data_IF_423167689633
#
_entry.id   IF_423167689633
#
_cell.length_a   1.000
_cell.length_b   1.000
_cell.length_c   1.000
_cell.angle_alpha   90.00
_cell.angle_beta   90.00
_cell.angle_gamma   90.00
#
_symmetry.space_group_name_H-M   'P 1'
#
loop_
_entity.id
_entity.type
_entity.pdbx_description
1 polymer ?
#
# COMPACT_ATOMS: atom_id res chain seq x y z
N UNK A 1 13.61 -11.88 0.18
CA UNK A 1 14.04 -11.85 -0.97
C UNK A 1 13.11 -11.00 -1.86
N UNK A 2 13.97 -10.10 -2.68
CA UNK A 2 13.49 -8.68 -3.54
C UNK A 2 14.33 -9.13 -5.00
N UNK A 3 14.48 -7.86 -5.90
CA UNK A 3 14.48 -7.28 -6.65
C UNK A 3 15.74 -6.75 -6.29
N UNK A 4 17.27 -6.28 -6.62
CA UNK A 4 18.30 -5.87 -6.08
C UNK A 4 17.91 -4.58 -6.28
N UNK A 5 17.25 -3.95 -7.14
CA UNK A 5 17.01 -2.78 -7.61
C UNK A 5 15.74 -1.80 -7.21
N UNK A 6 15.01 -3.18 -6.13
CA UNK A 6 13.44 -2.62 -5.45
C UNK A 6 13.66 -2.14 -4.44
N UNK A 7 12.46 -1.07 -4.27
CA UNK A 7 12.18 -0.31 -2.79
C UNK A 7 12.05 -1.26 -1.83
N UNK A 8 11.49 -2.39 -2.19
CA UNK A 8 11.62 -3.55 -0.76
C UNK A 8 12.78 -3.35 0.39
N UNK A 9 13.93 -3.08 -0.77
CA UNK A 9 15.07 -3.51 -0.14
C UNK A 9 15.61 -2.43 1.20
N UNK A 10 15.32 -0.77 1.33
CA UNK A 10 15.37 -0.04 1.67
C UNK A 10 14.07 -0.31 3.10
N UNK A 11 12.82 -1.13 2.23
CA UNK A 11 11.89 -1.34 3.46
C UNK A 11 12.45 -2.40 4.89
N UNK A 12 12.88 -3.05 3.89
CA UNK A 12 13.06 -4.81 4.83
C UNK A 12 14.31 -4.41 5.71
N UNK A 13 15.46 -3.54 5.30
CA UNK A 13 16.75 -2.84 6.06
C UNK A 13 16.21 -2.24 7.12
N UNK A 14 15.30 -1.11 6.83
CA UNK A 14 14.77 -0.74 7.96
C UNK A 14 13.90 -1.20 9.11
N UNK A 15 13.48 -2.38 8.74
CA UNK A 15 12.83 -3.28 9.69
C UNK A 15 13.95 -4.63 10.57
N UNK A 16 15.30 -4.15 10.48
CA UNK A 16 16.24 -4.54 10.49
C UNK A 16 16.37 -6.34 9.75
N UNK A 17 15.64 -6.53 8.91
CA UNK A 17 15.12 -7.84 8.43
C UNK A 17 16.47 -8.63 7.03
N UNK A 18 16.85 -9.31 7.31
CA UNK A 18 18.06 -9.64 6.47
C UNK A 18 17.71 -10.06 4.56
N UNK A 19 17.88 -8.92 4.21
CA UNK A 19 18.03 -8.69 2.86
C UNK A 19 18.29 -9.75 1.87
N UNK A 20 17.94 -10.21 1.06
CA UNK A 20 18.77 -11.47 -0.41
C UNK A 20 18.26 -10.93 -1.63
N UNK A 21 19.24 -10.44 -2.10
CA UNK A 21 18.73 -9.77 -4.13
C UNK A 21 18.73 -10.71 -4.64
N UNK A 22 18.04 -10.99 -5.66
CA UNK A 22 18.16 -12.22 -6.85
C UNK A 22 17.74 -10.73 -7.85
N UNK A 23 18.41 -11.68 -8.78
CA UNK A 23 18.45 -10.44 -10.16
C UNK A 23 17.06 -11.13 -11.34
N UNK A 24 16.52 -10.58 -11.30
CA UNK A 24 15.27 -10.95 -12.15
C UNK A 24 14.72 -10.13 -13.21
N UNK A 25 14.49 -10.07 -14.16
CA UNK A 25 14.15 -9.09 -15.02
C UNK A 25 12.73 -8.55 -15.02
N UNK A 26 12.19 -7.11 -15.36
CA UNK A 26 11.08 -6.94 -15.12
C UNK A 26 10.73 -7.33 -16.96
N UNK A 27 9.59 -8.14 -16.90
CA UNK A 27 8.83 -8.41 -18.04
C UNK A 27 8.18 -7.40 -18.85
N UNK A 28 8.93 -6.04 -19.46
CA UNK A 28 8.24 -5.34 -19.91
C UNK A 28 8.97 -5.69 -21.58
N UNK A 29 7.97 -5.86 -23.03
CA UNK A 29 8.02 -5.77 -24.11
C UNK A 29 8.17 -7.16 -24.63
N UNK A 30 6.97 -7.74 -25.46
CA UNK A 30 7.39 -8.69 -26.18
C UNK A 30 8.63 -8.76 -27.13
N UNK A 31 9.75 -8.67 -26.94
CA UNK A 31 10.78 -8.74 -27.97
C UNK A 31 11.21 -10.32 -27.72
N UNK A 32 11.17 -11.39 -29.06
CA UNK A 32 12.00 -12.53 -29.15
C UNK A 32 13.24 -12.80 -28.20
N UNK A 33 14.06 -11.34 -28.50
CA UNK A 33 15.30 -11.04 -28.07
C UNK A 33 15.50 -11.31 -26.24
N UNK A 34 14.46 -10.14 -25.89
CA UNK A 34 14.38 -10.23 -24.60
C UNK A 34 13.77 -11.11 -24.26
N UNK A 35 13.27 -12.20 -24.68
CA UNK A 35 12.12 -13.04 -23.54
C UNK A 35 13.55 -14.26 -23.51
N UNK A 36 14.30 -14.38 -24.96
CA UNK A 36 15.40 -15.30 -24.57
C UNK A 36 16.41 -14.58 -23.63
N UNK A 37 16.90 -13.20 -23.56
CA UNK A 37 17.39 -12.95 -22.19
C UNK A 37 16.31 -13.07 -21.19
N UNK A 38 15.42 -13.02 -21.08
CA UNK A 38 14.85 -13.14 -19.80
C UNK A 38 14.77 -14.68 -18.88
N UNK A 39 14.44 -15.62 -20.28
CA UNK A 39 14.83 -17.04 -19.35
C UNK A 39 16.20 -17.68 -19.21
N UNK A 40 17.36 -16.54 -19.39
CA UNK A 40 18.77 -16.76 -19.10
C UNK A 40 18.80 -16.29 -17.99
N UNK A 41 18.12 -14.95 -17.51
CA UNK A 41 18.02 -14.48 -15.84
C UNK A 41 17.07 -15.42 -15.25
N UNK A 42 15.65 -16.24 -16.02
CA UNK A 42 15.32 -16.75 -14.99
C UNK A 42 16.17 -17.81 -14.26
N UNK A 43 16.95 -18.74 -15.54
CA UNK A 43 17.27 -19.94 -14.77
C UNK A 43 18.37 -19.51 -14.38
N UNK A 44 19.08 -18.13 -14.21
CA UNK A 44 20.12 -17.99 -13.16
C UNK A 44 19.49 -17.59 -11.69
N UNK A 45 18.53 -16.88 -11.85
CA UNK A 45 17.49 -16.57 -10.73
C UNK A 45 17.12 -17.96 -9.95
N UNK A 46 17.11 -19.33 -10.70
CA UNK A 46 16.70 -20.34 -10.14
C UNK A 46 17.97 -21.12 -9.07
N UNK A 47 18.85 -20.99 -9.50
CA UNK A 47 20.30 -21.55 -9.24
C UNK A 47 20.45 -20.84 -8.16
N UNK A 48 20.72 -19.40 -8.34
CA UNK A 48 20.60 -18.27 -7.03
C UNK A 48 19.43 -19.13 -5.56
N UNK A 49 18.20 -18.88 -5.93
CA UNK A 49 17.13 -19.13 -4.91
C UNK A 49 17.44 -20.63 -4.49
N UNK A 50 17.79 -22.03 -5.56
CA UNK A 50 18.25 -22.93 -4.48
C UNK A 50 19.85 -22.92 -3.70
N UNK A 51 20.42 -22.34 -3.95
CA UNK A 51 21.64 -21.91 -3.18
C UNK A 51 21.17 -21.13 -2.05
N UNK A 52 20.35 -20.23 -2.13
CA UNK A 52 19.56 -19.72 -0.80
C UNK A 52 18.66 -20.58 0.41
N UNK A 53 17.77 -21.30 -0.47
CA UNK A 53 17.42 -22.40 0.25
C UNK A 53 17.84 -23.55 0.57
N UNK A 54 19.34 -23.90 0.24
CA UNK A 54 20.10 -24.59 0.82
C UNK A 54 20.58 -24.34 2.35
N UNK A 55 21.23 -22.89 1.78
CA UNK A 55 21.77 -22.06 3.28
C UNK A 55 21.02 -22.16 4.15
N UNK A 56 19.55 -21.34 3.93
CA UNK A 56 19.08 -21.12 5.06
C UNK A 56 17.70 -22.16 5.44
N UNK A 57 17.59 -23.28 4.32
CA UNK A 57 16.72 -24.37 4.81
C UNK A 57 15.73 -23.92 5.75
N UNK A 58 14.38 -23.10 5.21
CA UNK A 58 13.26 -23.02 5.25
C UNK A 58 12.14 -24.38 5.37
N UNK A 59 11.28 -24.21 6.14
CA UNK A 59 10.32 -25.25 6.45
C UNK A 59 9.25 -24.83 5.75
N UNK A 60 9.00 -23.22 4.86
CA UNK A 60 8.34 -22.84 4.71
C UNK A 60 8.88 -21.78 3.34
N UNK A 61 7.87 -21.74 2.34
CA UNK A 61 8.37 -20.01 1.63
C UNK A 61 7.08 -19.44 1.81
N UNK A 62 7.03 -18.22 1.89
CA UNK A 62 6.14 -17.37 2.35
C UNK A 62 6.37 -16.55 1.34
N UNK A 63 5.44 -15.96 -0.09
CA UNK A 63 5.41 -14.81 -0.88
C UNK A 63 4.32 -13.88 -1.26
N UNK A 64 4.34 -12.71 -1.32
CA UNK A 64 3.15 -11.93 -1.57
C UNK A 64 3.05 -11.54 -3.35
N UNK A 65 3.70 -12.61 -4.08
CA UNK A 65 3.71 -12.12 -5.39
C UNK A 65 4.26 -11.31 -6.16
N UNK A 66 3.92 -11.45 -7.73
CA UNK A 66 4.92 -10.45 -8.08
C UNK A 66 6.06 -11.28 -9.25
N UNK A 67 6.36 -11.05 -10.63
CA UNK A 67 7.37 -12.33 -11.29
C UNK A 67 8.65 -12.36 -10.50
N UNK A 68 8.92 -11.42 -9.61
CA UNK A 68 10.35 -11.73 -8.94
C UNK A 68 10.36 -13.16 -8.09
N UNK A 69 9.33 -12.91 -7.66
CA UNK A 69 8.92 -14.52 -7.17
C UNK A 69 9.13 -16.10 -8.03
N UNK A 70 8.99 -16.13 -9.48
CA UNK A 70 8.89 -17.19 -10.55
C UNK A 70 10.13 -17.59 -9.99
N UNK A 71 11.49 -17.68 -10.00
CA UNK A 71 12.55 -18.37 -9.39
C UNK A 71 12.71 -19.12 -8.16
N UNK A 72 12.30 -18.07 -7.04
CA UNK A 72 12.04 -18.83 -6.00
C UNK A 72 10.93 -19.87 -5.44
N UNK A 73 9.85 -19.96 -6.40
CA UNK A 73 8.54 -20.62 -6.60
C UNK A 73 8.81 -22.08 -7.44
N UNK A 74 9.84 -22.11 -8.38
CA UNK A 74 10.32 -22.79 -8.87
C UNK A 74 11.18 -23.76 -8.23
N UNK A 75 12.18 -23.34 -7.51
CA UNK A 75 13.29 -23.21 -6.69
C UNK A 75 12.58 -24.61 -5.52
N UNK A 76 11.73 -24.09 -4.97
CA UNK A 76 11.10 -24.72 -3.48
C UNK A 76 10.46 -25.79 -4.52
N UNK A 77 9.63 -25.92 -5.37
CA UNK A 77 9.17 -26.81 -5.91
C UNK A 77 10.91 -28.18 -6.23
N UNK A 78 11.61 -27.30 -6.75
CA UNK A 78 12.72 -29.08 -6.68
C UNK A 78 13.18 -29.08 -5.62
N UNK A 79 13.40 -28.05 -4.34
CA UNK A 79 13.57 -28.82 -2.79
C UNK A 79 12.95 -29.11 -2.14
N UNK A 80 11.13 -29.44 -2.54
CA UNK A 80 10.53 -29.83 -1.91
C UNK A 80 9.59 -28.99 -0.73
N UNK A 81 10.50 -27.83 -0.63
CA UNK A 81 9.47 -26.54 0.43
C UNK A 81 8.10 -26.72 -0.28
N UNK A 82 6.84 -26.38 0.80
CA UNK A 82 6.39 -25.69 0.60
C UNK A 82 5.83 -24.46 0.34
N UNK A 83 5.27 -23.66 -0.64
CA UNK A 83 4.78 -22.30 -0.48
C UNK A 83 3.65 -21.82 -0.50
N UNK A 84 3.61 -21.24 0.53
CA UNK A 84 2.54 -20.18 0.78
C UNK A 84 2.37 -18.77 -0.50
N UNK A 85 1.55 -18.46 -0.97
CA UNK A 85 1.09 -17.19 -1.49
C UNK A 85 0.05 -16.73 -0.81
N UNK A 86 0.38 -15.31 -0.34
CA UNK A 86 -0.46 -13.85 0.00
C UNK A 86 -0.79 -13.12 -1.29
N UNK A 87 -2.30 -13.29 -1.51
CA UNK A 87 -2.76 -12.60 -2.27
C UNK A 87 -3.90 -11.46 -1.61
N UNK A 88 -3.38 -10.06 -1.83
CA UNK A 88 -4.31 -9.01 -1.36
C UNK A 88 -5.25 -8.26 -2.31
N UNK A 89 -5.26 -8.43 -3.21
CA UNK A 89 -5.83 -7.78 -4.30
C UNK A 89 -7.45 -8.91 -4.35
N UNK A 90 -8.11 -8.27 -4.89
CA UNK A 90 -9.84 -8.89 -4.93
C UNK A 90 -9.47 -10.15 -6.41
N UNK A 91 -8.69 -9.13 -7.52
CA UNK A 91 -8.50 -9.98 -8.27
C UNK A 91 -6.74 -10.76 -8.78
N UNK A 92 -6.48 -11.95 -8.98
CA UNK A 92 -5.12 -11.97 -9.77
C UNK A 92 -4.34 -11.43 -11.01
N UNK A 93 -3.51 -11.35 -10.15
CA UNK A 93 -2.68 -10.36 -11.82
C UNK A 93 -2.26 -12.34 -12.23
N UNK A 94 -1.68 -11.70 -13.63
CA UNK A 94 -1.17 -13.26 -13.94
C UNK A 94 0.07 -13.82 -13.30
N UNK A 95 1.09 -13.08 -12.41
CA UNK A 95 1.84 -13.78 -11.95
C UNK A 95 1.55 -14.62 -10.88
N UNK A 96 0.45 -14.54 -10.06
CA UNK A 96 -0.15 -14.77 -8.73
C UNK A 96 -0.81 -16.32 -9.38
N UNK A 97 -1.35 -15.79 -10.44
CA UNK A 97 -2.04 -17.11 -11.16
C UNK A 97 -1.37 -18.47 -11.56
N UNK A 98 -0.22 -18.03 -12.05
CA UNK A 98 1.03 -19.13 -12.87
C UNK A 98 1.59 -19.51 -11.75
N UNK A 99 2.12 -19.10 -10.55
CA UNK A 99 2.71 -18.98 -9.01
C UNK A 99 1.68 -19.83 -8.22
N UNK A 100 0.22 -19.81 -8.32
CA UNK A 100 -0.57 -20.09 -7.41
C UNK A 100 -0.22 -22.41 -8.13
N UNK A 101 -0.35 -22.60 -9.14
CA UNK A 101 0.27 -23.43 -9.58
C UNK A 101 0.89 -24.23 -8.79
N UNK A 102 2.17 -23.90 -8.70
CA UNK A 102 3.56 -24.32 -7.58
C UNK A 102 3.01 -24.38 -6.23
N UNK A 103 2.47 -23.48 -5.83
CA UNK A 103 2.05 -23.74 -4.27
C UNK A 103 1.24 -24.57 -3.25
N UNK A 104 1.33 -24.48 -2.22
CA UNK A 104 0.49 -25.69 -1.70
C UNK A 104 -1.02 -25.03 -1.34
N UNK A 105 -0.78 -23.63 -0.63
CA UNK A 105 -2.19 -22.97 -0.40
C UNK A 105 -1.91 -21.39 -0.89
N UNK A 106 -2.91 -20.64 -0.81
CA UNK A 106 -2.91 -19.17 -1.15
C UNK A 106 -3.87 -18.82 -0.42
N UNK A 107 -3.68 -17.86 0.77
CA UNK A 107 -4.18 -17.40 1.78
C UNK A 107 -4.64 -15.92 0.91
N UNK A 108 -5.55 -15.56 0.93
CA UNK A 108 -6.69 -14.39 0.31
C UNK A 108 -7.30 -13.19 1.59
N UNK A 109 -7.23 -12.47 0.74
CA UNK A 109 -7.98 -11.15 1.62
C UNK A 109 -9.51 -11.26 1.64
N UNK A 110 -10.06 -11.74 0.49
CA UNK A 110 -11.15 -11.22 0.20
C UNK A 110 -11.55 -12.94 -0.16
N UNK A 111 -13.21 -13.32 0.60
CA UNK A 111 -14.13 -14.54 0.52
C UNK A 111 -13.98 -14.49 -1.47
N UNK A 112 -14.27 -13.56 -1.94
CA UNK A 112 -14.70 -13.42 -3.44
C UNK A 112 -13.12 -14.04 -4.54
N UNK A 113 -12.18 -13.84 -3.86
CA UNK A 113 -11.21 -13.97 -4.39
C UNK A 113 -10.51 -15.52 -4.24
N UNK A 114 -10.65 -16.14 -3.52
CA UNK A 114 -11.24 -17.87 -3.17
C UNK A 114 -11.31 -18.64 -4.63
N UNK A 115 -12.64 -17.68 -4.61
CA UNK A 115 -13.08 -18.85 -6.60
C UNK A 115 -12.10 -18.79 -7.94
N UNK A 116 -10.51 -17.93 -7.77
CA UNK A 116 -9.88 -18.12 -8.42
C UNK A 116 -8.20 -19.60 -7.94
N UNK A 117 -8.52 -20.15 -6.57
CA UNK A 117 -7.93 -21.07 -6.15
C UNK A 117 -8.71 -22.09 -5.63
N UNK A 118 -9.44 -22.95 -6.32
CA UNK A 118 -10.08 -24.04 -6.01
C UNK A 118 -9.38 -24.93 -5.54
N UNK A 119 -9.46 -25.61 -4.34
CA UNK A 119 -8.80 -25.85 -3.38
C UNK A 119 -7.39 -25.66 -2.32
N UNK A 120 -7.18 -24.78 -3.20
CA UNK A 120 -5.88 -23.61 -2.33
C UNK A 120 -6.18 -22.68 -1.40
N UNK A 121 -7.32 -22.11 -1.73
CA UNK A 121 -7.95 -20.56 -0.86
C UNK A 121 -7.81 -21.27 0.21
N UNK A 122 -7.43 -20.04 1.16
CA UNK A 122 -7.36 -20.08 2.74
C UNK A 122 -8.38 -18.47 2.83
N UNK A 123 -9.26 -17.82 3.77
CA UNK A 123 -9.39 -16.79 3.55
C UNK A 123 -8.90 -16.20 4.83
N UNK A 124 -7.79 -15.33 4.48
CA UNK A 124 -7.20 -14.85 5.81
C UNK A 124 -7.55 -13.57 6.40
N UNK A 125 -8.21 -12.87 5.62
CA UNK A 125 -8.15 -11.13 5.39
C UNK A 125 -7.12 -10.81 5.01
N UNK A 126 -6.90 -9.09 5.05
CA UNK A 126 -5.72 -8.27 5.03
C UNK A 126 -5.36 -8.14 6.43
N UNK A 127 -3.74 -8.14 6.50
CA UNK A 127 -2.64 -8.11 7.63
C UNK A 127 -2.90 -6.54 7.86
N UNK A 128 -3.48 -5.95 8.93
CA UNK A 128 -3.68 -4.64 9.61
C UNK A 128 -2.16 -4.54 10.50
N UNK A 129 -2.15 -3.28 10.28
CA UNK A 129 -0.84 -2.79 11.14
C UNK A 129 -1.22 -2.72 12.46
N UNK A 130 -0.58 -3.09 13.71
CA UNK A 130 -1.15 -2.94 14.73
C UNK A 130 -1.53 -1.82 15.52
N UNK A 131 -0.45 -0.87 15.06
CA UNK A 131 -0.87 0.68 15.50
C UNK A 131 -1.60 1.01 15.02
N UNK A 132 -2.58 0.61 13.92
CA UNK A 132 -3.87 1.40 13.19
C UNK A 132 -5.21 0.89 14.32
N UNK A 133 -4.57 -0.62 14.60
CA UNK A 133 -5.96 -1.35 15.38
C UNK A 133 -5.98 -0.25 16.35
N UNK A 134 -4.57 -0.39 17.36
CA UNK A 134 -4.74 0.50 18.96
C UNK A 134 -4.87 1.79 18.21
N UNK A 135 -4.74 2.66 17.53
CA UNK A 135 -5.02 4.26 17.50
C UNK A 135 -6.72 4.34 17.08
N UNK A 136 -7.16 3.25 16.32
CA UNK A 136 -9.07 3.32 15.70
C UNK A 136 -9.11 2.50 16.85
N UNK A 137 -9.07 2.49 18.46
CA UNK A 137 -9.95 2.35 19.55
C UNK A 137 -10.16 3.64 20.35
N UNK A 138 -9.15 4.78 20.17
CA UNK A 138 -9.98 6.32 20.31
C UNK A 138 -9.72 7.16 19.42
N UNK A 139 -10.28 7.72 18.35
CA UNK A 139 -10.12 8.40 17.43
C UNK A 139 -9.95 9.84 18.01
N UNK A 140 -10.50 10.28 19.03
CA UNK A 140 -10.37 11.51 19.62
C UNK A 140 -9.21 11.81 20.02
N UNK A 141 -8.56 11.02 20.77
CA UNK A 141 -7.23 10.99 21.47
C UNK A 141 -6.00 10.59 20.09
N UNK A 142 -6.47 10.26 19.03
CA UNK A 142 -5.64 10.30 18.29
C UNK A 142 -5.63 11.19 17.18
N UNK A 143 -7.22 11.99 16.80
CA UNK A 143 -6.64 13.33 16.22
C UNK A 143 -6.20 14.04 17.55
N UNK A 144 -6.11 14.62 18.83
CA UNK A 144 -5.43 14.98 19.25
C UNK A 144 -3.75 14.93 19.31
N UNK A 145 -3.21 13.83 19.11
CA UNK A 145 -1.78 13.36 18.77
C UNK A 145 -1.52 13.68 17.48
N UNK A 146 -2.15 13.48 16.15
CA UNK A 146 -2.28 13.79 15.05
C UNK A 146 -1.70 15.43 15.01
N UNK A 147 -2.75 16.34 15.52
CA UNK A 147 -2.82 18.02 16.02
C UNK A 147 -1.28 18.16 16.51
N UNK A 148 -0.68 17.51 17.53
CA UNK A 148 0.10 17.73 18.24
C UNK A 148 1.44 17.41 17.12
N UNK A 149 1.65 16.06 16.70
CA UNK A 149 2.69 15.82 15.88
C UNK A 149 2.81 16.62 14.50
N UNK A 150 1.80 16.76 14.08
CA UNK A 150 1.95 18.42 12.56
C UNK A 150 1.69 19.40 13.15
N UNK A 151 1.70 20.00 14.31
CA UNK A 151 1.63 21.39 14.74
C UNK A 151 0.01 22.20 13.94
N UNK A 152 -0.81 20.82 14.09
CA UNK A 152 -2.23 21.49 13.38
C UNK A 152 -3.37 22.39 14.40
N UNK A 153 -3.94 23.08 14.36
CA UNK A 153 -5.22 23.68 14.57
C UNK A 153 -5.94 22.78 14.00
N UNK A 154 -6.93 21.85 14.77
CA UNK A 154 -7.95 21.08 14.44
C UNK A 154 -9.44 21.59 14.64
N UNK A 155 -9.53 22.52 15.50
CA UNK A 155 -10.67 22.77 16.35
C UNK A 155 -10.99 21.83 17.18
N UNK A 156 -10.29 21.39 18.43
CA UNK A 156 -10.80 20.28 18.91
C UNK A 156 -11.17 20.64 20.25
N UNK A 157 -11.38 22.03 20.67
CA UNK A 157 -11.90 22.76 21.67
C UNK A 157 -12.81 23.51 21.52
N UNK A 158 -13.42 23.46 20.23
CA UNK A 158 -14.88 23.63 19.74
C UNK A 158 -16.25 22.93 19.89
N UNK A 159 -17.03 23.47 20.57
CA UNK A 159 -18.07 23.31 20.56
C UNK A 159 -19.13 22.52 19.65
N UNK A 160 -18.39 22.43 18.56
CA UNK A 160 -18.56 21.44 17.58
C UNK A 160 -17.27 21.68 16.83
N UNK A 161 -16.52 20.14 17.22
CA UNK A 161 -15.47 19.59 16.23
C UNK A 161 -15.63 19.64 14.84
N UNK A 162 -15.17 20.28 13.80
CA UNK A 162 -15.34 20.37 12.23
C UNK A 162 -15.33 18.39 11.93
N UNK A 163 -15.18 17.72 11.38
CA UNK A 163 -14.98 16.92 10.43
C UNK A 163 -13.41 16.80 9.91
N UNK A 164 -12.89 15.64 10.12
CA UNK A 164 -11.72 15.59 9.31
C UNK A 164 -11.73 15.49 8.26
N UNK A 165 -11.44 15.45 7.09
CA UNK A 165 -11.21 15.00 5.67
C UNK A 165 -9.52 14.48 5.43
N UNK A 166 -9.56 12.84 5.48
CA UNK A 166 -8.20 12.98 4.99
C UNK A 166 -8.00 12.16 3.26
N UNK A 167 -6.95 13.14 2.88
CA UNK A 167 -6.90 12.43 1.04
C UNK A 167 -5.69 12.36 0.67
N UNK A 168 -5.62 10.91 0.20
CA UNK A 168 -4.44 10.41 -0.17
C UNK A 168 -3.97 9.67 -1.27
N UNK A 169 -3.36 9.81 -2.07
CA UNK A 169 -3.20 8.98 -3.14
C UNK A 169 -1.84 8.09 -3.37
N UNK A 170 -1.39 7.77 -2.14
CA UNK A 170 0.10 7.16 -2.53
C UNK A 170 1.24 8.04 -1.97
N UNK A 171 2.76 7.11 -1.75
CA UNK A 171 3.97 8.11 -1.12
C UNK A 171 4.31 9.20 -2.52
N UNK A 172 4.02 8.54 -3.83
CA UNK A 172 4.37 9.63 -5.19
C UNK A 172 2.73 10.15 -5.26
N UNK A 173 1.60 10.14 -4.58
CA UNK A 173 0.33 11.29 -4.72
C UNK A 173 -0.20 10.74 -6.16
N UNK A 174 -1.88 10.91 -6.16
CA UNK A 174 -1.98 10.68 -7.34
C UNK A 174 -2.76 12.47 -7.91
N UNK A 175 -2.16 12.80 -9.04
CA UNK A 175 -2.43 14.00 -9.63
C UNK A 175 -3.77 14.58 -9.78
N UNK A 176 -5.00 13.34 -10.37
CA UNK A 176 -6.30 13.04 -10.31
C UNK A 176 -6.89 13.67 -9.00
N UNK A 177 -6.64 13.25 -8.02
CA UNK A 177 -7.33 13.23 -6.39
C UNK A 177 -6.25 14.89 -6.40
N UNK A 178 -5.81 15.07 -6.20
CA UNK A 178 -4.85 16.51 -6.04
C UNK A 178 -5.62 17.59 -6.45
N UNK A 179 -5.62 17.04 -7.89
CA UNK A 179 -6.61 18.59 -8.94
C UNK A 179 -7.89 18.19 -8.40
N UNK A 180 -8.66 17.05 -8.63
CA UNK A 180 -10.04 17.32 -7.78
C UNK A 180 -10.50 17.77 -6.50
N UNK A 181 -9.77 17.86 -5.71
CA UNK A 181 -9.73 18.33 -4.24
C UNK A 181 -9.35 19.73 -4.12
N UNK A 182 -8.35 20.08 -4.97
CA UNK A 182 -7.94 21.73 -4.97
C UNK A 182 -9.17 22.41 -5.75
N UNK A 183 -9.75 22.27 -6.68
CA UNK A 183 -11.13 22.45 -7.23
C UNK A 183 -12.37 22.42 -6.38
N UNK A 184 -12.46 21.63 -5.18
CA UNK A 184 -13.63 21.78 -4.66
C UNK A 184 -13.08 22.71 -3.17
N UNK A 185 -12.07 22.82 -2.64
CA UNK A 185 -11.80 23.24 -1.14
C UNK A 185 -12.52 24.38 -0.76
N UNK A 186 -13.31 25.64 -1.96
CA UNK A 186 -14.01 26.56 -1.77
C UNK A 186 -15.44 25.99 -0.69
N UNK A 187 -16.09 24.78 -1.48
CA UNK A 187 -17.23 24.19 -0.81
C UNK A 187 -16.63 23.19 0.33
N UNK A 188 -15.59 22.85 0.51
CA UNK A 188 -15.39 21.10 1.65
C UNK A 188 -14.63 22.36 2.85
N UNK A 189 -13.77 23.48 2.61
CA UNK A 189 -13.39 24.05 3.96
C UNK A 189 -14.24 25.10 4.58
N UNK A 190 -15.44 25.30 4.18
CA UNK A 190 -16.37 25.71 4.96
C UNK A 190 -16.99 24.86 6.46
N UNK A 191 -16.89 23.93 5.74
CA UNK A 191 -17.48 22.48 6.36
C UNK A 191 -16.52 21.00 6.91
N UNK A 192 -15.21 21.13 6.81
CA UNK A 192 -14.41 20.67 7.00
C UNK A 192 -12.92 20.63 7.51
N UNK A 193 -12.29 20.39 7.71
CA UNK A 193 -10.59 20.57 7.76
C UNK A 193 -10.42 19.20 6.65
N UNK A 194 -8.84 19.74 5.98
CA UNK A 194 -8.35 19.00 5.12
C UNK A 194 -7.32 18.41 4.95
N UNK A 195 -6.81 17.49 5.54
CA UNK A 195 -5.62 17.09 5.67
C UNK A 195 -5.48 16.22 4.36
N UNK A 196 -4.29 16.70 3.52
CA UNK A 196 -3.85 16.72 1.98
C UNK A 196 -2.70 15.84 2.12
N UNK A 197 -2.28 14.48 2.09
CA UNK A 197 -1.90 13.65 1.38
C UNK A 197 -1.09 13.79 0.21
N UNK A 198 -0.71 14.90 0.06
CA UNK A 198 -0.35 15.26 -1.90
C UNK A 198 0.40 14.28 -2.75
N UNK A 199 1.45 13.60 -2.70
CA UNK A 199 2.95 12.87 -2.33
C UNK A 199 3.48 13.76 -2.68
N UNK A 200 4.91 13.69 -2.77
CA UNK A 200 6.15 13.81 -2.80
C UNK A 200 6.29 14.88 -4.19
N UNK A 201 5.43 14.05 -5.27
CA UNK A 201 5.74 15.01 -6.58
C UNK A 201 4.70 16.03 -7.10
N UNK A 202 3.71 16.03 -6.30
CA UNK A 202 2.80 17.55 -6.63
C UNK A 202 2.76 18.30 -4.91
N UNK A 203 3.47 18.02 -4.24
CA UNK A 203 3.55 18.71 -3.08
C UNK A 203 4.10 20.19 -3.10
N UNK A 204 5.23 20.92 -3.92
CA UNK A 204 5.20 22.04 -3.87
C UNK A 204 4.22 22.64 -4.80
N UNK A 205 3.41 22.44 -5.94
CA UNK A 205 2.40 22.96 -6.72
C UNK A 205 1.00 22.60 -5.68
N UNK A 206 1.00 22.27 -5.14
CA UNK A 206 -0.31 21.98 -3.89
C UNK A 206 -0.34 23.64 -2.97
N UNK A 207 1.45 23.06 -2.44
CA UNK A 207 1.41 24.78 -1.70
C UNK A 207 1.33 26.32 -1.98
N UNK A 208 1.90 26.08 -3.30
CA UNK A 208 2.12 27.20 -4.17
C UNK A 208 0.35 27.99 -4.77
N UNK A 209 -0.78 26.73 -4.51
CA UNK A 209 -2.37 27.22 -4.90
C UNK A 209 -2.83 27.71 -3.47
N UNK A 210 -1.71 27.42 -2.50
CA UNK A 210 -2.20 28.19 -1.02
C UNK A 210 -2.75 29.36 -0.91
N UNK A 211 -1.91 30.60 -1.47
CA UNK A 211 -1.97 32.06 -1.46
C UNK A 211 -3.41 32.32 -1.78
N UNK A 212 -3.72 31.53 -2.82
CA UNK A 212 -5.14 31.80 -3.49
C UNK A 212 -6.48 31.52 -2.61
N UNK A 213 -6.37 31.00 -1.90
CA UNK A 213 -7.17 30.38 -0.84
C UNK A 213 -7.71 31.69 -0.07
N UNK A 214 -9.02 32.23 0.46
CA UNK A 214 -9.43 33.09 1.30
C UNK A 214 -8.90 32.77 2.58
N UNK A 215 -8.28 33.95 3.54
CA UNK A 215 -7.78 33.84 4.42
C UNK A 215 -8.05 33.60 5.85
N UNK A 216 -9.62 33.56 5.68
CA UNK A 216 -10.21 32.93 6.62
C UNK A 216 -10.28 30.82 7.04
N UNK A 217 -9.97 30.50 5.25
CA UNK A 217 -9.90 28.66 5.00
C UNK A 217 -8.51 28.22 5.24
N UNK A 218 -7.50 29.33 5.18
CA UNK A 218 -5.91 29.01 4.88
C UNK A 218 -5.72 28.18 6.19
N UNK A 219 -6.38 28.12 7.65
CA UNK A 219 -6.25 27.19 8.40
C UNK A 219 -6.93 25.86 8.63
N UNK A 220 -7.75 25.84 7.85
CA UNK A 220 -8.89 24.57 7.67
C UNK A 220 -7.61 23.82 6.10
N UNK A 221 -6.85 24.04 5.56
CA UNK A 221 -6.68 23.04 4.77
C UNK A 221 -4.63 22.85 5.02
N UNK A 222 -4.64 21.70 5.16
CA UNK A 222 -2.97 21.24 5.65
C UNK A 222 -2.54 20.12 4.27
N UNK A 223 -1.84 20.31 3.55
CA UNK A 223 -1.35 19.94 2.60
C UNK A 223 -0.47 19.03 2.97
N UNK A 224 0.00 18.09 3.59
CA UNK A 224 1.58 17.59 3.71
C UNK A 224 2.23 16.59 2.46
N UNK A 225 3.22 17.00 1.86
CA UNK A 225 4.09 15.83 1.20
C UNK A 225 3.50 14.47 1.27
N UNK A 226 3.69 13.54 2.60
CA UNK A 226 3.83 12.27 2.99
C UNK A 226 3.80 11.84 4.50
N UNK A 227 3.12 11.37 4.97
CA UNK A 227 3.11 10.46 6.59
C UNK A 227 3.58 8.88 6.14
N UNK A 228 4.52 9.18 7.55
CA UNK A 228 5.72 7.72 7.85
C UNK A 228 4.68 7.53 9.08
N UNK A 229 4.79 7.49 10.46
CA UNK A 229 5.12 6.86 11.57
C UNK A 229 3.61 7.67 12.13
N UNK A 230 3.21 8.71 11.83
CA UNK A 230 1.92 9.43 11.89
C UNK A 230 0.43 8.80 10.97
N UNK A 231 0.74 8.07 9.98
CA UNK A 231 -0.39 7.95 9.08
C UNK A 231 -1.40 6.90 9.96
N UNK A 232 -0.66 5.95 10.97
CA UNK A 232 -2.19 5.19 11.73
C UNK A 232 -2.91 6.32 12.05
N UNK A 233 -2.49 7.33 12.53
CA UNK A 233 -3.06 8.44 13.48
C UNK A 233 -3.83 9.24 12.41
N UNK A 234 -3.44 9.73 11.39
CA UNK A 234 -4.51 10.39 10.46
C UNK A 234 -5.56 9.21 9.88
N UNK A 235 -5.63 8.26 9.72
CA UNK A 235 -6.01 6.96 8.90
C UNK A 235 -7.63 6.98 10.64
N UNK A 236 -7.00 7.05 11.47
CA UNK A 236 -7.77 6.73 12.93
C UNK A 236 -8.74 8.11 13.09
N UNK A 237 -8.16 9.40 12.98
CA UNK A 237 -8.64 10.33 13.57
C UNK A 237 -9.49 10.99 12.54
N UNK A 238 -9.40 10.87 10.96
CA UNK A 238 -10.35 11.17 9.68
C UNK A 238 -11.65 10.53 10.53
N UNK A 239 -12.53 11.60 9.56
CA UNK A 239 -14.00 11.00 9.53
C UNK A 239 -14.43 10.22 8.76
N UNK A 240 -14.07 10.89 7.78
CA UNK A 240 -14.35 10.51 6.37
C UNK A 240 -12.86 10.70 4.80
N UNK A 241 -12.39 9.41 4.07
CA UNK A 241 -11.37 9.17 3.26
C UNK A 241 -11.42 9.30 2.13
N UNK A 242 -10.96 10.10 1.22
CA UNK A 242 -10.70 10.08 0.04
C UNK A 242 -9.42 9.75 -0.45
N UNK A 243 -9.61 8.83 -1.30
CA UNK A 243 -7.87 7.84 -1.97
C UNK A 243 -8.50 7.15 -2.93
N UNK A 244 -7.41 6.12 -3.58
CA UNK A 244 -7.36 5.20 -4.23
C UNK A 244 -7.67 3.73 -3.45
N UNK A 245 -8.35 3.11 -4.35
CA UNK A 245 -9.16 1.60 -3.44
C UNK A 245 -8.13 0.68 -3.95
N UNK A 246 -6.86 0.73 -3.58
CA UNK A 246 -5.90 -0.07 -3.33
C UNK A 246 -6.03 -1.15 -1.93
N UNK A 247 -5.71 -2.70 -2.25
CA UNK A 247 -6.07 -3.59 -1.17
C UNK A 247 -5.46 -3.02 -0.14
N UNK A 248 -4.41 -2.53 0.09
CA UNK A 248 -4.41 -1.72 1.75
C UNK A 248 -5.19 -0.96 2.03
N UNK A 249 -5.57 -0.02 1.45
CA UNK A 249 -6.89 0.97 1.75
C UNK A 249 -8.14 0.14 1.85
N UNK A 250 -8.10 -1.14 1.29
CA UNK A 250 -9.60 -2.01 1.63
C UNK A 250 -9.62 -2.48 2.99
N UNK A 251 -8.14 -2.94 3.05
CA UNK A 251 -8.08 -3.43 4.56
C UNK A 251 -8.01 -2.65 5.49
N UNK A 252 -7.46 -1.71 5.40
CA UNK A 252 -7.19 -0.22 6.85
C UNK A 252 -8.27 0.10 6.72
N UNK A 253 -8.98 0.89 5.94
CA UNK A 253 -10.28 1.37 6.43
C UNK A 253 -11.20 1.05 7.41
N UNK A 254 -11.66 -0.31 6.91
CA UNK A 254 -12.83 -0.99 7.79
C UNK A 254 -12.00 -1.13 9.44
N UNK A 255 -11.20 -0.88 9.61
CA UNK A 255 -10.44 -0.90 11.36
C UNK A 255 -10.32 0.31 11.67
N UNK A 256 -10.02 1.45 10.75
CA UNK A 256 -10.24 2.86 11.06
C UNK A 256 -11.35 3.50 11.39
N UNK A 257 -12.91 2.38 11.02
CA UNK A 257 -13.97 2.48 11.17
C UNK A 257 -14.52 3.97 9.89
N UNK A 258 -13.80 4.07 8.95
CA UNK A 258 -13.87 5.15 8.32
C UNK A 258 -15.21 4.57 6.81
N UNK A 259 -15.73 5.69 5.90
CA UNK A 259 -16.55 5.05 4.85
C UNK A 259 -15.18 5.70 3.99
N UNK A 260 -15.59 4.59 2.74
CA UNK A 260 -14.32 4.90 1.72
C UNK A 260 -15.90 5.52 0.63
N UNK A 261 -15.00 6.78 0.18
CA UNK A 261 -15.40 7.61 -1.70
C UNK A 261 -14.60 7.56 -2.03
N UNK A 262 -14.47 5.89 -3.13
CA UNK A 262 -13.63 6.03 -4.55
C UNK A 262 -14.11 6.85 -5.52
N UNK A 263 -12.72 7.82 -5.93
CA UNK A 263 -12.66 8.30 -7.00
C UNK A 263 -12.55 7.03 -8.17
N UNK A 264 -13.48 6.76 -8.72
CA UNK A 264 -13.21 5.96 -10.07
C UNK A 264 -13.33 6.68 -11.27
N UNK A 265 -11.65 6.84 -11.21
CA UNK A 265 -11.71 7.34 -12.86
C UNK A 265 -11.56 6.48 -14.07
N UNK A 266 -12.97 7.07 -14.39
CA UNK A 266 -13.37 6.60 -15.84
C UNK A 266 -12.65 7.36 -16.66
N UNK A 267 -11.34 6.26 -17.01
CA UNK A 267 -10.73 6.89 -17.92
C UNK A 267 -10.83 5.51 -18.84
#
# INVERSE_FOLDING_TARGET
MGSVNGLEKGLVERAGLTFRGVDTGQLRGINPLTALANTGKMIRGVGQALTILKEFRPDVCFVTGGYVCAPMAVACKLRRVPLLIYLPDMVPGLAIKWLSRLAQKVAVSFPDAAAYFPGKAVVTGYPVRGDLVQAAQDRRGSRQKLAAALKLDLGLDEAETPPLLLVWGGSQGSRSINKAIQASLADLLPVAHILHLTGTLDYDRVVGGLADLPTAWQNRYHPVAYLHAEMPLALAAADVSVCRAGASTLGELPVARQTLTSAAARA
#
